data_IF_699672201835
#
_entry.id   IF_699672201835
#
_cell.length_a   1.000
_cell.length_b   1.000
_cell.length_c   1.000
_cell.angle_alpha   90.00
_cell.angle_beta   90.00
_cell.angle_gamma   90.00
#
_symmetry.space_group_name_H-M   'P 1'
#
loop_
_entity.id
_entity.type
_entity.pdbx_description
1 polymer ?
#
# COMPACT_ATOMS: atom_id res chain seq x y z
N UNK A 1 10.06 -16.87 0.80
CA UNK A 1 10.99 -17.01 2.05
C UNK A 1 9.86 -17.03 3.33
N UNK A 2 10.13 -18.03 4.05
CA UNK A 2 9.06 -18.52 5.34
C UNK A 2 8.38 -17.23 6.23
N UNK A 3 7.51 -17.27 6.67
CA UNK A 3 6.88 -16.18 7.51
C UNK A 3 7.99 -15.51 8.41
N UNK A 4 8.23 -16.66 9.71
CA UNK A 4 9.27 -16.19 10.56
C UNK A 4 10.66 -15.57 10.22
N UNK A 5 11.33 -16.38 9.24
CA UNK A 5 12.35 -15.49 8.53
C UNK A 5 12.21 -14.34 7.75
N UNK A 6 10.97 -13.50 7.26
CA UNK A 6 10.59 -12.30 6.94
C UNK A 6 10.05 -11.85 7.83
N UNK A 7 9.58 -11.69 9.23
CA UNK A 7 9.24 -11.38 9.95
C UNK A 7 10.62 -11.00 10.84
N UNK A 8 12.02 -11.78 10.94
CA UNK A 8 12.80 -11.33 11.87
C UNK A 8 13.53 -10.36 10.79
N UNK A 9 13.86 -10.45 9.60
CA UNK A 9 14.19 -9.46 8.82
C UNK A 9 13.94 -8.14 8.09
N UNK A 10 11.98 -8.09 8.41
CA UNK A 10 11.62 -6.90 9.04
C UNK A 10 11.98 -6.34 10.52
N UNK A 11 11.64 -6.92 11.30
CA UNK A 11 12.12 -6.28 12.32
C UNK A 11 13.81 -5.77 12.60
N UNK A 12 14.48 -6.19 11.96
CA UNK A 12 16.02 -6.00 11.77
C UNK A 12 15.87 -4.47 11.38
N UNK A 13 14.91 -4.57 9.82
CA UNK A 13 15.15 -3.23 9.55
C UNK A 13 14.19 -2.21 9.84
N UNK A 14 13.23 -2.17 10.54
CA UNK A 14 12.45 -0.98 10.94
C UNK A 14 13.12 -0.67 12.78
N UNK A 15 14.01 -1.29 13.02
CA UNK A 15 15.38 -1.69 14.20
C UNK A 15 16.22 -0.02 14.17
N UNK A 16 16.57 0.11 12.57
CA UNK A 16 16.80 1.63 12.45
C UNK A 16 16.24 2.57 12.59
N UNK A 17 17.40 3.93 13.10
CA UNK A 17 16.47 5.04 12.95
C UNK A 17 15.74 5.60 11.78
N UNK A 18 15.62 5.71 10.85
CA UNK A 18 14.79 5.70 9.64
C UNK A 18 14.68 4.53 8.96
N UNK A 19 13.36 4.63 8.14
CA UNK A 19 12.99 3.71 6.97
C UNK A 19 11.07 3.65 6.92
N UNK A 20 11.29 3.27 5.76
CA UNK A 20 10.09 3.40 4.97
C UNK A 20 9.37 2.02 4.74
N UNK A 21 8.10 1.55 5.18
CA UNK A 21 8.18 0.52 4.86
C UNK A 21 6.67 0.50 3.96
N UNK A 22 6.66 -0.38 2.52
CA UNK A 22 5.62 0.34 1.56
C UNK A 22 5.09 -1.51 1.66
N UNK A 23 3.66 -1.92 1.67
CA UNK A 23 3.02 -3.12 1.12
C UNK A 23 2.21 -3.55 2.22
N UNK A 24 1.35 -4.85 2.03
CA UNK A 24 0.48 -4.83 2.53
C UNK A 24 0.63 -6.23 3.18
N UNK A 25 1.61 -6.26 4.31
CA UNK A 25 2.05 -7.82 5.12
C UNK A 25 1.63 -8.02 6.27
N UNK A 26 -0.10 -7.25 6.73
CA UNK A 26 -0.29 -7.74 7.93
C UNK A 26 -1.03 -9.37 7.77
N UNK A 27 -1.06 -10.09 6.42
CA UNK A 27 -0.46 -11.63 6.69
C UNK A 27 0.17 -12.19 7.66
N UNK A 28 1.61 -11.47 7.22
CA UNK A 28 3.16 -12.37 7.76
C UNK A 28 3.30 -11.83 9.11
N UNK A 29 3.15 -10.18 9.39
CA UNK A 29 4.05 -9.65 10.03
C UNK A 29 3.09 -8.99 11.31
N UNK A 30 2.00 -8.94 11.02
CA UNK A 30 0.61 -8.82 12.10
C UNK A 30 0.88 -7.26 11.98
N UNK A 31 1.06 -6.45 13.32
CA UNK A 31 1.20 -5.27 14.04
C UNK A 31 2.39 -4.77 14.09
N UNK A 32 3.76 -5.65 13.85
CA UNK A 32 5.27 -5.07 14.06
C UNK A 32 5.48 -4.01 13.42
N UNK A 33 5.49 -3.76 12.43
CA UNK A 33 5.40 -2.52 11.66
C UNK A 33 4.97 -1.29 12.15
N UNK A 34 3.24 -1.48 12.90
CA UNK A 34 2.85 -0.34 13.55
C UNK A 34 3.03 0.07 14.82
N UNK A 35 4.20 -1.14 15.53
CA UNK A 35 4.30 -0.73 16.82
C UNK A 35 5.26 0.37 17.15
N UNK A 36 5.86 0.08 15.53
CA UNK A 36 7.30 1.08 15.50
C UNK A 36 6.84 2.37 14.47
N UNK A 37 6.44 2.01 14.25
CA UNK A 37 5.74 3.28 13.13
C UNK A 37 5.90 4.82 13.99
N UNK A 38 5.97 5.84 13.47
CA UNK A 38 5.84 6.91 13.73
C UNK A 38 4.67 7.45 12.99
N UNK A 39 4.59 7.41 11.76
CA UNK A 39 3.77 7.61 10.98
C UNK A 39 2.99 6.77 9.65
N UNK A 40 2.13 7.48 9.42
CA UNK A 40 1.10 6.21 8.55
C UNK A 40 0.50 7.09 7.09
N UNK A 41 1.56 7.25 6.27
CA UNK A 41 1.11 7.71 5.23
C UNK A 41 -0.21 6.87 4.36
N UNK A 42 -1.93 7.05 4.53
CA UNK A 42 -2.60 6.44 4.04
C UNK A 42 -3.16 6.80 2.69
N UNK A 43 -3.26 6.20 1.96
CA UNK A 43 -3.81 6.76 -0.19
C UNK A 43 -4.86 6.19 -0.32
N UNK A 44 -5.79 7.08 0.43
CA UNK A 44 -7.53 6.97 0.55
C UNK A 44 -8.17 7.74 -0.75
N UNK A 45 -7.91 7.42 -2.02
CA UNK A 45 -8.51 7.62 -2.98
C UNK A 45 -9.98 6.92 -3.41
N UNK A 46 -10.71 8.16 -3.98
CA UNK A 46 -11.97 7.35 -4.41
C UNK A 46 -12.21 6.05 -5.06
N UNK A 47 -12.97 5.40 -4.99
CA UNK A 47 -12.64 4.16 -5.66
C UNK A 47 -12.76 4.48 -7.84
N UNK A 48 -13.64 5.13 -7.77
CA UNK A 48 -13.59 5.33 -9.32
C UNK A 48 -12.22 5.85 -10.23
N UNK A 49 -11.26 6.28 -9.02
CA UNK A 49 -9.78 7.09 -9.40
C UNK A 49 -9.01 5.74 -9.57
N UNK A 50 -8.91 4.96 -8.50
CA UNK A 50 -8.23 3.78 -8.27
C UNK A 50 -8.25 3.09 -9.28
N UNK A 51 -9.72 2.58 -9.79
CA UNK A 51 -10.25 1.45 -10.48
C UNK A 51 -9.28 1.89 -11.98
N UNK A 52 -10.04 3.60 -12.44
CA UNK A 52 -9.39 4.12 -13.60
C UNK A 52 -7.69 3.94 -13.84
N UNK A 53 -7.23 4.01 -12.97
CA UNK A 53 -5.54 4.02 -12.68
C UNK A 53 -4.99 2.87 -12.47
N UNK A 54 -6.09 1.80 -11.89
CA UNK A 54 -5.53 0.45 -11.86
C UNK A 54 -5.68 -0.46 -13.26
N UNK A 55 -6.66 -0.41 -14.12
CA UNK A 55 -7.21 -0.49 -15.53
C UNK A 55 -6.33 0.01 -16.09
N UNK A 56 -5.96 1.17 -16.65
CA UNK A 56 -5.16 2.24 -17.14
C UNK A 56 -3.86 1.55 -17.41
N UNK A 57 -3.02 1.08 -16.03
CA UNK A 57 -1.56 0.61 -15.65
C UNK A 57 -1.88 -0.94 -16.35
N UNK A 58 -3.06 -1.79 -16.14
CA UNK A 58 -2.61 -2.99 -16.75
C UNK A 58 -3.11 -3.26 -17.98
N UNK A 59 -3.83 -2.18 -18.48
CA UNK A 59 -3.88 -2.89 -19.81
C UNK A 59 -2.43 -2.50 -20.63
N UNK A 60 -1.91 -1.51 -20.22
CA UNK A 60 -0.57 -0.83 -20.95
C UNK A 60 0.71 -2.02 -20.93
N UNK A 61 0.79 -2.72 -19.07
CA UNK A 61 1.89 -3.81 -19.01
C UNK A 61 1.24 -4.51 -19.88
N UNK A 62 -0.09 -5.27 -19.62
CA UNK A 62 -0.34 -6.62 -20.27
C UNK A 62 0.20 -6.61 -22.37
N UNK A 63 0.04 -5.44 -22.72
CA UNK A 63 0.25 -5.22 -24.14
C UNK A 63 2.15 -5.17 -24.09
N UNK A 64 2.62 -4.30 -22.93
CA UNK A 64 3.92 -4.38 -23.00
C UNK A 64 5.22 -5.72 -22.74
N UNK A 65 3.99 -6.96 -22.35
CA UNK A 65 4.44 -7.82 -21.46
C UNK A 65 5.61 -7.31 -20.09
N UNK A 66 5.29 -6.15 -19.34
CA UNK A 66 6.33 -5.57 -18.81
C UNK A 66 6.40 -6.22 -17.29
N UNK A 67 7.51 -6.98 -16.98
CA UNK A 67 7.69 -7.57 -16.12
C UNK A 67 7.98 -6.59 -14.43
N UNK A 68 7.46 -7.14 -13.46
CA UNK A 68 7.00 -6.43 -12.33
C UNK A 68 7.68 -6.47 -11.24
N UNK A 69 7.87 -7.47 -10.90
CA UNK A 69 8.63 -7.99 -9.38
C UNK A 69 8.86 -9.25 -9.67
N UNK A 70 9.53 -10.06 -9.15
CA UNK A 70 10.00 -11.63 -9.20
C UNK A 70 9.53 -12.46 -10.26
N UNK A 71 9.47 -12.03 -11.66
CA UNK A 71 9.18 -12.47 -12.76
C UNK A 71 7.78 -12.54 -13.17
N UNK A 72 6.97 -11.74 -12.49
CA UNK A 72 5.47 -11.48 -12.21
C UNK A 72 5.53 -10.42 -13.66
N UNK A 73 4.74 -10.74 -14.76
CA UNK A 73 3.94 -10.47 -15.79
C UNK A 73 2.38 -10.11 -15.74
N UNK A 74 1.63 -9.15 -16.24
CA UNK A 74 0.16 -8.96 -16.26
C UNK A 74 -0.20 -9.56 -17.66
N UNK A 75 -0.82 -10.99 -17.54
CA UNK A 75 -1.70 -11.67 -18.81
C UNK A 75 -3.06 -10.74 -19.19
N UNK A 76 -3.25 -10.63 -20.49
CA UNK A 76 -4.34 -9.95 -20.61
C UNK A 76 -5.67 -10.99 -20.38
N UNK A 77 -4.96 -12.03 -20.63
CA UNK A 77 -6.58 -12.99 -19.96
C UNK A 77 -7.16 -13.14 -18.40
N UNK A 78 -6.12 -12.51 -17.59
CA UNK A 78 -6.26 -12.25 -16.34
C UNK A 78 -7.19 -11.10 -16.02
N UNK A 79 -7.13 -9.86 -17.01
CA UNK A 79 -7.95 -8.93 -16.52
C UNK A 79 -9.74 -8.99 -17.02
N UNK A 80 -9.90 -10.29 -17.67
CA UNK A 80 -11.20 -10.28 -17.89
C UNK A 80 -11.44 -11.84 -16.73
N UNK A 81 -10.99 -12.25 -16.08
CA UNK A 81 -10.95 -13.35 -15.07
C UNK A 81 -11.98 -11.77 -13.93
N UNK A 82 -13.02 -12.59 -13.65
CA UNK A 82 -13.49 -12.71 -12.43
C UNK A 82 -12.85 -13.18 -11.05
N UNK A 83 -12.34 -13.75 -11.13
CA UNK A 83 -11.45 -14.57 -9.97
C UNK A 83 -10.02 -13.30 -9.12
N UNK A 84 -10.83 -12.71 -7.80
CA UNK A 84 -9.74 -12.05 -7.26
C UNK A 84 -7.79 -12.40 -7.31
N UNK A 85 -8.26 -13.91 -7.31
CA UNK A 85 -6.57 -14.35 -7.07
C UNK A 85 -6.09 -13.86 -8.68
N UNK A 86 -6.56 -13.94 -9.70
CA UNK A 86 -6.22 -13.81 -10.92
C UNK A 86 -6.29 -12.33 -11.40
N UNK A 87 -7.30 -11.79 -11.27
CA UNK A 87 -7.47 -10.09 -11.62
C UNK A 87 -7.26 -9.49 -10.57
N UNK A 88 -5.64 -8.01 -10.96
CA UNK A 88 -5.62 -7.52 -9.95
C UNK A 88 -7.15 -6.23 -9.73
N UNK A 89 -7.64 -5.97 -10.86
CA UNK A 89 -8.98 -5.31 -11.11
C UNK A 89 -10.04 -6.01 -10.42
N UNK A 90 -10.07 -6.74 -9.73
CA UNK A 90 -11.43 -7.52 -9.14
C UNK A 90 -11.05 -7.28 -7.99
N UNK A 91 -10.00 -7.70 -7.44
CA UNK A 91 -8.93 -7.54 -6.47
C UNK A 91 -8.82 -6.15 -5.59
N UNK A 92 -8.52 -5.67 -6.81
CA UNK A 92 -8.69 -3.70 -6.14
C UNK A 92 -10.40 -3.27 -5.85
N UNK A 93 -11.23 -4.06 -6.80
CA UNK A 93 -12.81 -3.59 -6.15
C UNK A 93 -13.20 -4.12 -5.15
N UNK A 94 -13.18 -5.17 -4.53
CA UNK A 94 -13.51 -6.13 -3.47
C UNK A 94 -12.89 -5.41 -2.69
N UNK A 95 -11.17 -5.45 -2.64
CA UNK A 95 -10.78 -5.34 -1.23
C UNK A 95 -10.66 -3.83 -0.76
N UNK A 96 -11.22 -2.84 -1.65
CA UNK A 96 -11.14 -0.89 -1.62
C UNK A 96 -12.34 -0.86 -0.74
N UNK A 97 -13.61 -1.11 -0.25
CA UNK A 97 -14.14 -1.06 1.00
C UNK A 97 -13.57 -1.78 2.16
N UNK A 98 -13.23 -2.48 2.33
CA UNK A 98 -12.50 -3.40 3.26
C UNK A 98 -11.03 -2.47 3.98
N UNK A 99 -10.38 -2.35 2.86
CA UNK A 99 -9.15 -1.81 3.61
C UNK A 99 -9.64 -0.13 3.93
N UNK A 100 -10.52 0.48 3.18
CA UNK A 100 -10.63 1.78 4.14
C UNK A 100 -11.26 1.96 5.45
N UNK A 101 -12.06 1.16 5.59
CA UNK A 101 -12.62 0.43 6.67
C UNK A 101 -11.30 0.20 7.75
N UNK A 102 -10.53 -0.61 7.11
CA UNK A 102 -9.26 -1.27 8.11
C UNK A 102 -8.77 0.23 8.69
N UNK A 103 -7.97 1.01 7.87
CA UNK A 103 -7.07 2.03 8.38
C UNK A 103 -8.27 3.49 8.79
N UNK A 104 -9.58 3.51 8.63
CA UNK A 104 -10.35 4.27 8.87
C UNK A 104 -10.47 4.10 10.60
N UNK A 105 -10.76 2.52 11.24
CA UNK A 105 -10.66 1.71 12.20
C UNK A 105 -9.13 2.31 13.06
N UNK A 106 -8.47 1.58 12.66
CA UNK A 106 -6.85 1.89 12.69
C UNK A 106 -6.77 3.65 13.55
N UNK A 107 -6.97 4.31 12.12
CA UNK A 107 -6.43 5.59 12.77
C UNK A 107 -7.39 6.24 14.26
N UNK A 108 -8.19 5.58 14.75
CA UNK A 108 -8.99 5.85 15.53
C UNK A 108 -8.50 5.28 16.65
N UNK A 109 -7.97 4.12 16.48
CA UNK A 109 -7.70 3.23 17.75
C UNK A 109 -6.29 3.62 18.70
N UNK A 110 -6.79 3.63 20.00
CA UNK A 110 -6.17 4.34 21.02
C UNK A 110 -4.92 2.97 21.01
N UNK A 111 -4.55 1.78 20.49
CA UNK A 111 -3.60 1.64 20.29
C UNK A 111 -2.08 1.53 19.55
N UNK A 112 -2.96 2.49 18.93
CA UNK A 112 -1.96 3.57 17.56
C UNK A 112 -2.13 4.59 17.91
N UNK A 113 -2.38 5.24 18.98
CA UNK A 113 -2.18 7.09 19.50
C UNK A 113 -1.43 7.28 19.21
N UNK A 114 0.27 6.71 19.33
CA UNK A 114 1.36 7.25 18.85
C UNK A 114 1.80 7.57 17.53
N UNK A 115 0.81 6.77 16.63
CA UNK A 115 1.00 6.96 14.98
C UNK A 115 0.60 8.34 14.84
N UNK A 116 1.12 9.08 13.82
CA UNK A 116 0.60 10.44 13.12
C UNK A 116 -0.09 9.94 11.76
N UNK A 117 -1.35 9.28 11.70
CA UNK A 117 -2.01 9.52 10.59
C UNK A 117 -2.44 10.54 9.50
N UNK A 118 -1.37 10.64 8.45
CA UNK A 118 -1.69 11.52 7.13
C UNK A 118 -2.62 10.40 5.80
N UNK A 119 -3.80 10.90 5.89
CA UNK A 119 -4.81 10.51 5.00
C UNK A 119 -4.89 11.43 4.01
N UNK A 120 -4.04 10.95 2.54
CA UNK A 120 -4.10 11.77 1.22
C UNK A 120 -5.41 10.77 0.31
N UNK A 121 -6.50 11.57 -0.11
CA UNK A 121 -7.56 11.40 -0.81
C UNK A 121 -7.47 11.80 -2.42
N UNK A 122 -6.26 12.06 -2.66
CA UNK A 122 -6.35 13.25 -3.90
C UNK A 122 -4.74 12.97 -4.27
N UNK A 123 -4.52 13.08 -5.42
CA UNK A 123 -3.35 13.35 -6.20
C UNK A 123 -2.72 14.99 -6.01
N UNK A 124 -3.57 15.85 -5.92
CA UNK A 124 -3.51 16.98 -5.13
C UNK A 124 -3.03 16.91 -3.91
N UNK A 125 -3.37 16.77 -2.46
CA UNK A 125 -3.32 16.08 -1.61
C UNK A 125 -2.20 15.47 -1.44
N UNK A 126 -1.63 14.59 -2.19
CA UNK A 126 -0.36 13.95 -2.40
C UNK A 126 0.86 14.90 -2.75
N UNK A 127 0.75 15.62 -3.47
CA UNK A 127 2.01 16.58 -3.91
C UNK A 127 1.91 17.89 -2.72
N UNK A 128 0.95 18.09 -2.30
CA UNK A 128 0.38 18.70 -1.57
C UNK A 128 1.38 18.48 -0.29
N UNK A 129 1.11 17.40 0.31
CA UNK A 129 2.24 16.52 1.43
C UNK A 129 3.59 16.78 0.86
N UNK A 130 4.19 16.10 -0.77
CA UNK A 130 5.40 15.97 -0.98
C UNK A 130 6.31 17.18 -0.84
N UNK A 131 5.01 18.59 -1.05
CA UNK A 131 5.77 19.62 -1.26
C UNK A 131 5.87 20.18 0.50
N UNK A 132 4.85 19.90 1.05
CA UNK A 132 5.38 20.48 2.48
C UNK A 132 6.48 19.70 3.11
N UNK A 133 6.96 18.31 2.76
CA UNK A 133 8.26 17.38 3.15
C UNK A 133 10.02 18.00 2.98
N UNK A 134 9.43 19.01 1.38
CA UNK A 134 11.14 19.44 0.87
C UNK A 134 11.34 21.04 1.83
N UNK A 135 9.88 21.46 2.23
CA UNK A 135 10.28 22.56 2.99
C UNK A 135 10.60 22.12 4.57
N UNK A 136 10.93 21.19 5.36
CA UNK A 136 11.43 21.41 6.01
C UNK A 136 12.97 20.99 6.12
N UNK A 137 14.17 21.54 7.05
CA UNK A 137 14.97 21.37 7.28
C UNK A 137 15.34 19.89 7.42
N UNK A 138 16.18 19.40 6.49
CA UNK A 138 16.64 18.35 6.96
C UNK A 138 17.83 18.46 8.17
N UNK A 139 16.98 17.92 8.96
CA UNK A 139 17.96 17.90 10.30
C UNK A 139 19.21 16.69 10.70
#
# INVERSE_FOLDING_TARGET
MPADEFRAVVAERIAQDAWVVDGNYRGKLGDLVWQRADTVVWLDLPRARVMLQIVKRTVGRSLTGRELWNGNREDWRNMLSTDPERSVIVWAWTTHAGNRARYAAAQTDPAYGHIDFVRVRSHREAEAFMAGLTRLPRT
#
